data_IF_978067526296
#
_entry.id   IF_978067526296
#
_cell.length_a   1.000
_cell.length_b   1.000
_cell.length_c   1.000
_cell.angle_alpha   90.00
_cell.angle_beta   90.00
_cell.angle_gamma   90.00
#
_symmetry.space_group_name_H-M   'P 1'
#
loop_
_entity.id
_entity.type
_entity.pdbx_description
1 polymer ?
#
# COMPACT_ATOMS: atom_id res chain seq x y z
N UNK A 1 -24.68 4.41 -4.36
CA UNK A 1 -23.47 4.28 -4.09
C UNK A 1 -23.98 2.87 -3.43
N UNK A 2 -23.11 2.23 -4.33
CA UNK A 2 -23.02 0.71 -3.97
C UNK A 2 -22.44 0.49 -2.84
N UNK A 3 -22.57 -0.57 -2.49
CA UNK A 3 -21.71 -0.90 -0.92
C UNK A 3 -21.87 -2.27 -0.62
N UNK A 4 -21.11 -2.67 0.19
CA UNK A 4 -20.89 -4.30 0.32
C UNK A 4 -21.93 -5.15 0.73
N UNK A 5 -23.33 -4.17 1.30
CA UNK A 5 -24.10 -4.71 1.77
C UNK A 5 -25.24 -5.88 0.13
N UNK A 6 -25.38 -4.23 -0.65
CA UNK A 6 -26.12 -4.46 -1.97
C UNK A 6 -24.98 -5.87 -2.76
N UNK A 7 -23.92 -5.57 -2.05
CA UNK A 7 -23.28 -7.17 -3.16
C UNK A 7 -24.00 -8.11 -2.70
N UNK A 8 -24.01 -8.25 -1.01
CA UNK A 8 -24.15 -9.60 -0.24
C UNK A 8 -25.92 -9.94 -0.23
N UNK A 9 -26.80 -8.96 -0.79
CA UNK A 9 -28.00 -9.52 -1.60
C UNK A 9 -27.87 -9.76 -2.36
N UNK A 10 -27.44 -8.86 -3.64
CA UNK A 10 -27.25 -9.82 -4.73
C UNK A 10 -26.91 -11.20 -4.86
N UNK A 11 -26.23 -11.28 -4.10
CA UNK A 11 -25.48 -12.75 -3.95
C UNK A 11 -25.92 -13.88 -3.36
N UNK A 12 -26.85 -13.33 -2.33
CA UNK A 12 -27.63 -14.43 -1.47
C UNK A 12 -26.91 -14.70 0.31
N UNK A 13 -26.03 -13.63 0.43
CA UNK A 13 -25.25 -14.17 1.28
C UNK A 13 -24.51 -13.28 2.11
N UNK A 14 -23.64 -13.65 3.39
CA UNK A 14 -23.76 -12.41 4.22
C UNK A 14 -22.65 -11.73 3.83
N UNK A 15 -22.66 -10.53 4.50
CA UNK A 15 -21.76 -9.40 4.38
C UNK A 15 -20.45 -10.16 4.46
N UNK A 16 -20.42 -11.06 6.02
CA UNK A 16 -18.91 -11.81 6.14
C UNK A 16 -18.31 -12.55 4.89
N UNK A 17 -19.13 -13.57 4.51
CA UNK A 17 -18.99 -13.87 3.19
C UNK A 17 -18.41 -12.88 1.86
N UNK A 18 -19.20 -12.34 1.43
CA UNK A 18 -18.34 -11.19 0.56
C UNK A 18 -16.86 -10.53 0.98
N UNK A 19 -16.96 -10.06 2.27
CA UNK A 19 -15.47 -9.74 3.05
C UNK A 19 -14.49 -10.99 2.93
N UNK A 20 -14.65 -11.98 3.07
CA UNK A 20 -14.35 -13.37 3.00
C UNK A 20 -13.93 -13.67 1.62
N UNK A 21 -14.80 -13.30 0.95
CA UNK A 21 -14.30 -13.58 -0.77
C UNK A 21 -13.53 -12.55 -1.08
N UNK A 22 -13.39 -11.58 -0.84
CA UNK A 22 -12.19 -10.60 -1.42
C UNK A 22 -11.11 -10.87 -0.75
N UNK A 23 -11.17 -11.18 0.60
CA UNK A 23 -10.07 -11.32 1.09
C UNK A 23 -8.88 -12.98 0.80
N UNK A 24 -9.41 -13.65 1.03
CA UNK A 24 -9.20 -15.02 1.04
C UNK A 24 -10.12 -16.17 0.46
N UNK A 25 -10.36 -15.39 -1.58
CA UNK A 25 -10.95 -16.37 -1.99
C UNK A 25 -10.96 -17.72 -2.26
N UNK A 26 -9.85 -18.48 -1.84
CA UNK A 26 -9.60 -19.97 -1.89
C UNK A 26 -10.36 -20.31 -0.66
N UNK A 27 -10.63 -19.64 0.51
CA UNK A 27 -11.08 -20.06 1.84
C UNK A 27 -13.13 -20.17 1.08
N UNK A 28 -12.97 -19.76 0.37
CA UNK A 28 -15.01 -20.01 -0.04
C UNK A 28 -15.11 -20.90 -1.23
N UNK A 29 -16.34 -21.34 -0.99
CA UNK A 29 -16.28 -22.38 -2.11
C UNK A 29 -16.80 -22.02 -3.46
N UNK A 30 -15.93 -22.70 -4.44
CA UNK A 30 -16.12 -21.86 -5.94
C UNK A 30 -17.35 -21.29 -6.75
N UNK A 31 -18.46 -21.97 -5.96
CA UNK A 31 -20.17 -21.59 -6.41
C UNK A 31 -20.02 -20.47 -5.69
N UNK A 32 -20.08 -20.18 -4.52
CA UNK A 32 -20.34 -19.09 -3.81
C UNK A 32 -19.26 -17.52 -4.12
N UNK A 33 -17.94 -18.16 -4.68
CA UNK A 33 -16.88 -17.11 -4.81
C UNK A 33 -17.56 -16.55 -6.57
N UNK A 34 -17.80 -17.34 -7.31
CA UNK A 34 -18.44 -16.82 -8.43
C UNK A 34 -19.52 -16.08 -8.17
N UNK A 35 -21.02 -16.43 -7.83
CA UNK A 35 -22.00 -15.59 -7.29
C UNK A 35 -21.69 -14.29 -6.53
N UNK A 36 -20.41 -14.02 -5.67
CA UNK A 36 -20.01 -12.97 -4.68
C UNK A 36 -19.10 -12.03 -6.32
N UNK A 37 -18.72 -12.41 -7.16
CA UNK A 37 -18.15 -11.75 -7.91
C UNK A 37 -18.82 -11.70 -8.94
N UNK A 38 -19.68 -12.07 -9.21
CA UNK A 38 -21.07 -11.62 -10.13
C UNK A 38 -22.03 -10.36 -9.83
N UNK A 39 -22.05 -10.33 -8.82
CA UNK A 39 -22.71 -9.46 -7.72
C UNK A 39 -22.04 -8.09 -7.51
N UNK A 40 -20.44 -8.37 -7.25
CA UNK A 40 -19.34 -7.14 -7.20
C UNK A 40 -19.74 -6.70 -8.69
N UNK A 41 -19.96 -7.10 -9.75
CA UNK A 41 -19.77 -6.41 -11.12
C UNK A 41 -20.62 -6.07 -11.35
N UNK A 42 -22.02 -6.77 -11.08
CA UNK A 42 -23.47 -6.03 -11.49
C UNK A 42 -23.46 -5.20 -10.29
N UNK A 43 -23.23 -4.55 -8.97
CA UNK A 43 -23.28 -3.99 -8.45
C UNK A 43 -22.51 -2.51 -8.34
N UNK A 44 -21.45 -2.55 -9.52
CA UNK A 44 -20.43 -2.03 -10.09
C UNK A 44 -19.40 -1.52 -8.09
N UNK A 45 -19.66 -2.03 -7.45
CA UNK A 45 -18.86 -2.36 -5.81
C UNK A 45 -17.63 -2.49 -6.45
N UNK A 46 -16.56 -1.03 -6.07
CA UNK A 46 -15.60 -1.43 -5.80
C UNK A 46 -14.99 -0.99 -4.08
N UNK A 47 -14.36 -2.15 -3.59
CA UNK A 47 -13.95 -2.51 -2.05
C UNK A 47 -13.32 -1.03 -1.82
N UNK A 48 -13.74 -0.81 -0.65
CA UNK A 48 -12.59 1.05 -0.07
C UNK A 48 -11.72 0.13 0.38
N UNK A 49 -10.86 0.65 -0.36
CA UNK A 49 -9.65 0.19 0.01
C UNK A 49 -8.50 1.02 1.22
N UNK A 50 -9.60 2.51 1.44
CA UNK A 50 -8.92 3.02 2.30
C UNK A 50 -9.53 3.18 3.19
N UNK A 51 -10.91 2.20 3.62
CA UNK A 51 -11.22 1.39 5.10
C UNK A 51 -10.41 -0.11 5.40
N UNK A 52 -10.03 -0.37 4.28
CA UNK A 52 -8.96 -1.64 4.62
C UNK A 52 -7.88 -1.45 5.26
N UNK A 53 -7.23 0.17 4.59
CA UNK A 53 -6.03 0.18 5.24
C UNK A 53 -6.36 0.82 6.59
N UNK A 54 -7.09 1.50 6.63
CA UNK A 54 -7.18 2.12 8.29
C UNK A 54 -7.61 1.18 9.54
N UNK A 55 -8.42 -0.14 8.90
CA UNK A 55 -8.62 -1.26 9.74
C UNK A 55 -6.93 -2.07 9.92
N UNK A 56 -6.01 -2.20 8.95
CA UNK A 56 -5.07 -3.11 9.31
C UNK A 56 -3.76 -2.42 9.39
N UNK A 57 -3.69 -0.60 9.14
CA UNK A 57 -2.42 0.08 10.18
C UNK A 57 -1.85 0.10 8.87
N UNK A 58 -2.08 -0.21 7.73
CA UNK A 58 -1.08 -1.07 6.32
C UNK A 58 -1.31 -0.02 5.50
N UNK A 59 -0.58 0.74 4.68
CA UNK A 59 -0.56 1.22 3.10
C UNK A 59 -0.02 0.03 2.18
N UNK A 60 0.35 -0.40 2.48
CA UNK A 60 1.80 -1.30 1.41
C UNK A 60 2.14 -0.47 0.51
N UNK A 61 2.37 1.48 0.61
CA UNK A 61 3.17 1.85 -0.04
C UNK A 61 4.78 2.29 0.53
N UNK A 62 5.80 2.12 -0.03
CA UNK A 62 6.93 2.41 0.03
C UNK A 62 7.41 3.73 -0.75
N UNK A 63 7.88 4.99 0.14
CA UNK A 63 8.55 5.89 -0.67
C UNK A 63 9.85 5.80 -0.63
N UNK A 64 10.49 5.61 -2.01
CA UNK A 64 11.69 5.78 -3.02
C UNK A 64 12.42 7.05 -2.57
N UNK A 65 13.36 7.37 -2.05
CA UNK A 65 13.70 8.78 -2.20
C UNK A 65 15.30 8.78 -3.35
N UNK A 66 15.05 8.98 -4.50
CA UNK A 66 15.79 9.02 -5.17
C UNK A 66 16.92 10.60 -5.33
N UNK A 67 17.88 10.64 -4.97
CA UNK A 67 18.80 12.45 -5.92
C UNK A 67 18.51 12.64 -7.13
N UNK A 68 18.72 11.38 -7.98
CA UNK A 68 18.26 11.73 -9.68
C UNK A 68 17.86 10.79 -10.38
N UNK A 69 16.70 10.55 -10.96
CA UNK A 69 16.05 9.90 -11.55
C UNK A 69 17.11 9.72 -13.16
N UNK A 70 17.84 10.91 -13.59
CA UNK A 70 18.51 10.84 -14.62
C UNK A 70 19.84 10.05 -14.79
N UNK A 71 20.30 9.37 -13.44
CA UNK A 71 21.46 8.28 -13.45
C UNK A 71 21.00 6.84 -13.91
N UNK A 72 21.24 5.73 -15.07
CA UNK A 72 21.29 4.96 -14.98
C UNK A 72 21.10 3.91 -14.00
N UNK A 73 22.05 4.20 -12.96
CA UNK A 73 22.55 3.12 -12.41
C UNK A 73 21.07 3.31 -11.27
N UNK A 74 20.56 4.56 -10.86
CA UNK A 74 19.24 4.53 -10.08
C UNK A 74 18.33 3.57 -10.74
N UNK A 75 17.89 3.83 -12.12
CA UNK A 75 17.15 3.33 -12.60
C UNK A 75 17.12 1.74 -12.70
N UNK A 76 18.06 1.43 -13.14
CA UNK A 76 18.41 -0.27 -12.20
C UNK A 76 18.11 -0.79 -11.11
N UNK A 77 18.58 0.48 -9.92
CA UNK A 77 18.13 0.00 -8.56
C UNK A 77 16.57 -0.35 -8.41
N UNK A 78 16.27 0.84 -8.78
CA UNK A 78 14.72 0.84 -8.64
C UNK A 78 13.64 -0.35 -9.65
N UNK A 79 14.23 -0.18 -10.52
CA UNK A 79 13.59 -1.55 -11.51
C UNK A 79 13.89 -3.24 -10.69
N UNK A 80 14.77 -3.49 -9.59
CA UNK A 80 15.24 -4.86 -8.96
C UNK A 80 14.10 -4.32 -7.49
N UNK A 81 14.23 -3.43 -7.55
CA UNK A 81 13.20 -2.91 -5.78
C UNK A 81 11.68 -3.22 -6.41
N UNK A 82 11.46 -2.96 -7.67
CA UNK A 82 9.80 -2.67 -8.26
C UNK A 82 9.24 -3.62 -7.98
N UNK A 83 10.02 -4.64 -8.85
CA UNK A 83 9.64 -6.08 -9.15
C UNK A 83 9.58 -6.64 -7.42
N UNK A 84 10.51 -6.56 -6.33
CA UNK A 84 10.39 -7.53 -5.40
C UNK A 84 8.57 -6.71 -4.78
N UNK A 85 9.24 -5.39 -4.57
CA UNK A 85 7.68 -4.74 -4.37
C UNK A 85 6.50 -5.18 -4.51
N UNK A 86 6.26 -5.68 -5.87
CA UNK A 86 5.31 -6.06 -6.90
C UNK A 86 4.91 -7.72 -6.27
N UNK A 87 5.48 -8.45 -6.09
CA UNK A 87 5.88 -9.74 -5.49
C UNK A 87 5.26 -9.48 -4.41
N UNK A 88 5.68 -8.71 -3.60
CA UNK A 88 5.01 -8.59 -1.95
C UNK A 88 3.93 -7.93 -1.64
N UNK A 89 3.15 -7.61 -3.19
CA UNK A 89 2.17 -6.52 -2.95
C UNK A 89 2.14 -5.35 -2.32
N UNK A 90 3.18 -4.51 -2.39
CA UNK A 90 3.53 -2.93 -1.96
C UNK A 90 3.86 -2.30 -3.56
N UNK A 91 3.15 -1.04 -3.11
CA UNK A 91 3.69 -0.01 -4.31
C UNK A 91 4.65 1.10 -3.80
N UNK A 92 5.75 1.11 -4.81
CA UNK A 92 7.03 1.80 -4.59
C UNK A 92 6.30 3.45 -5.41
N UNK A 93 6.33 4.41 -4.22
CA UNK A 93 6.58 6.19 -4.51
C UNK A 93 7.42 6.59 -4.74
N UNK A 94 7.50 6.83 -5.92
CA UNK A 94 9.47 7.67 -6.45
C UNK A 94 9.37 9.07 -5.64
N UNK A 95 10.44 9.48 -5.12
CA UNK A 95 10.25 11.38 -5.29
C UNK A 95 11.86 11.64 -5.93
N UNK A 96 11.93 12.27 -6.72
CA UNK A 96 13.24 12.52 -7.59
C UNK A 96 13.92 13.80 -6.70
N UNK A 97 15.10 13.72 -5.85
CA UNK A 97 14.62 14.88 -4.59
C UNK A 97 16.18 15.58 -4.83
N UNK A 98 16.69 15.52 -5.93
CA UNK A 98 17.69 16.39 -6.42
C UNK A 98 18.99 16.37 -5.23
N UNK A 99 18.71 15.51 -4.16
CA UNK A 99 19.34 15.66 -3.44
C UNK A 99 19.25 17.14 -2.25
N UNK A 100 17.91 16.83 -2.52
CA UNK A 100 17.50 18.35 -1.71
C UNK A 100 17.25 17.82 -0.01
N UNK A 101 17.71 18.10 0.89
CA UNK A 101 18.02 17.55 2.47
C UNK A 101 16.21 17.76 3.02
N UNK A 102 15.84 19.16 2.36
CA UNK A 102 14.42 19.43 2.75
C UNK A 102 13.58 18.98 2.04
N UNK A 103 13.07 18.07 1.19
CA UNK A 103 12.79 17.78 0.18
C UNK A 103 12.49 16.40 0.45
N UNK A 104 13.98 15.46 1.07
CA UNK A 104 13.87 13.98 1.46
C UNK A 104 12.92 14.06 2.83
N UNK A 105 13.52 15.30 3.81
CA UNK A 105 12.74 15.21 5.22
C UNK A 105 11.56 15.32 4.93
N UNK A 106 10.63 16.11 3.94
CA UNK A 106 9.39 16.34 3.45
C UNK A 106 8.52 15.18 3.55
N UNK A 107 9.23 14.35 2.47
CA UNK A 107 8.72 12.88 2.09
C UNK A 107 8.90 11.93 3.28
N UNK A 108 9.79 12.06 3.79
CA UNK A 108 9.91 10.81 5.05
C UNK A 108 9.03 10.98 6.26
N UNK A 109 8.23 11.89 6.09
CA UNK A 109 7.22 12.53 7.29
C UNK A 109 5.53 11.88 6.54
N UNK A 110 5.47 11.73 5.31
CA UNK A 110 4.59 10.03 4.61
C UNK A 110 4.35 9.00 5.79
N UNK A 111 5.67 8.69 6.12
CA UNK A 111 5.26 7.28 7.03
C UNK A 111 4.88 8.00 8.31
N UNK A 112 5.29 9.00 8.95
CA UNK A 112 4.47 9.44 10.55
C UNK A 112 3.37 9.95 10.24
N UNK A 113 2.33 10.31 9.19
CA UNK A 113 0.95 10.38 8.76
C UNK A 113 0.30 9.50 8.33
N UNK A 114 1.08 8.11 8.12
CA UNK A 114 0.51 6.63 7.78
C UNK A 114 0.25 6.65 6.22
N UNK A 115 0.97 7.34 5.85
CA UNK A 115 0.62 7.52 3.75
C UNK A 115 1.26 6.99 3.40
N UNK A 116 2.50 6.46 4.11
CA UNK A 116 3.34 4.76 3.69
C UNK A 116 4.31 4.20 4.87
N UNK A 117 4.31 3.37 4.46
CA UNK A 117 4.82 1.89 5.29
C UNK A 117 6.44 2.06 5.92
N UNK A 118 7.30 2.91 4.17
CA UNK A 118 8.26 3.32 5.00
C UNK A 118 9.12 3.49 4.10
N UNK A 119 10.05 4.25 4.29
CA UNK A 119 10.95 5.06 3.17
C UNK A 119 12.52 4.62 3.21
N UNK A 120 12.81 4.44 1.68
CA UNK A 120 13.80 3.60 1.28
C UNK A 120 14.88 4.84 0.54
N UNK A 121 15.77 5.55 1.05
CA UNK A 121 16.83 6.09 0.51
C UNK A 121 17.75 5.40 -0.07
N UNK A 122 18.31 6.74 -1.18
CA UNK A 122 19.40 6.19 -2.11
C UNK A 122 20.59 7.07 -1.88
N UNK A 123 20.69 7.27 -1.53
CA UNK A 123 22.12 8.86 -0.36
C UNK A 123 21.99 8.46 0.86
N UNK A 124 23.38 8.82 1.01
CA UNK A 124 23.75 8.80 2.67
C UNK A 124 23.63 10.06 3.69
N UNK A 125 22.18 10.19 3.67
CA UNK A 125 21.48 11.16 4.28
C UNK A 125 20.27 10.35 5.14
N UNK A 126 20.60 10.96 5.98
CA UNK A 126 19.22 10.39 7.09
C UNK A 126 18.35 12.03 6.96
N UNK A 127 17.11 11.50 6.63
CA UNK A 127 15.67 12.28 6.38
C UNK A 127 15.02 12.58 7.67
N UNK A 128 15.16 11.82 8.79
CA UNK A 128 14.57 11.75 10.18
C UNK A 128 15.64 12.68 11.12
N UNK A 129 14.96 13.46 11.52
CA UNK A 129 15.81 14.36 12.46
C UNK A 129 16.10 13.64 14.08
N UNK A 130 17.33 13.65 14.36
CA UNK A 130 18.17 12.75 15.25
C UNK A 130 16.93 12.52 16.49
N UNK A 131 16.34 13.39 16.86
CA UNK A 131 15.69 13.91 17.73
C UNK A 131 14.03 12.96 17.55
N UNK A 132 13.60 12.47 16.88
CA UNK A 132 12.74 11.48 16.37
C UNK A 132 13.26 9.92 16.55
N UNK A 133 14.36 9.80 15.80
CA UNK A 133 14.50 8.62 16.37
C UNK A 133 15.08 7.84 17.62
N UNK A 134 15.14 8.71 18.45
CA UNK A 134 15.04 8.19 19.85
C UNK A 134 13.69 7.45 20.81
N UNK A 135 12.62 8.30 19.86
CA UNK A 135 11.58 7.92 20.36
C UNK A 135 10.47 7.18 19.64
N UNK A 136 11.07 6.51 19.08
CA UNK A 136 10.51 5.69 17.92
C UNK A 136 11.26 4.42 17.47
N UNK A 137 11.99 3.75 18.37
CA UNK A 137 12.16 2.55 18.72
C UNK A 137 13.49 1.89 17.90
N UNK A 138 14.25 1.74 18.68
CA UNK A 138 14.64 0.61 18.75
C UNK A 138 14.14 -0.66 20.04
N UNK A 139 12.69 -1.41 19.37
CA UNK A 139 13.02 -2.38 19.67
C UNK A 139 13.20 -3.98 19.16
N UNK A 140 14.35 -4.54 19.56
CA UNK A 140 14.73 -5.62 19.19
C UNK A 140 13.72 -7.24 18.37
#
# INVERSE_FOLDING_TARGET
MSNIRVVAELAGVSVATVSRTLKQPESVSPKTRHRVLDAIQQAGYQPNQLAARLRSGKTHNLVVLVPTIANVFFARVISGMQQVAHEKGFTLLLSNTQADEQTESNYARMVESAAADGVIQLRAFNPFKREQLNEHNLHP
#
